data_IF_296042714401
#
_entry.id   IF_296042714401
#
_cell.length_a   1.000
_cell.length_b   1.000
_cell.length_c   1.000
_cell.angle_alpha   90.00
_cell.angle_beta   90.00
_cell.angle_gamma   90.00
#
_symmetry.space_group_name_H-M   'P 1'
#
loop_
_entity.id
_entity.type
_entity.pdbx_description
1 polymer ?
#
# COMPACT_ATOMS: atom_id res chain seq x y z
N UNK A 1 4.68 -9.18 11.36
CA UNK A 1 5.56 -7.71 10.17
C UNK A 1 4.27 -7.48 8.88
N UNK A 2 4.21 -6.75 8.63
CA UNK A 2 3.53 -6.19 7.61
C UNK A 2 3.90 -6.23 6.06
N UNK A 3 3.22 -7.02 5.33
CA UNK A 3 4.06 -6.94 3.74
C UNK A 3 2.12 -7.13 2.84
N UNK A 4 1.88 -5.74 2.68
CA UNK A 4 0.50 -5.54 2.40
C UNK A 4 0.34 -4.80 0.90
N UNK A 5 -0.22 -5.62 0.07
CA UNK A 5 -0.61 -4.46 -1.02
C UNK A 5 -1.79 -3.92 -1.79
N UNK A 6 -2.12 -2.90 -1.72
CA UNK A 6 -2.99 -1.66 -2.27
C UNK A 6 -3.18 -1.21 -3.21
N UNK A 7 -3.29 -1.86 -4.64
CA UNK A 7 -2.95 -1.56 -6.16
C UNK A 7 -1.93 -1.63 -5.92
N UNK A 8 -1.26 -0.86 -6.84
CA UNK A 8 0.12 0.21 -7.05
C UNK A 8 1.04 0.23 -5.93
N UNK A 9 0.81 0.19 -4.39
CA UNK A 9 1.13 0.60 -3.11
C UNK A 9 1.15 -0.23 -2.55
N UNK A 10 2.09 -0.28 -1.78
CA UNK A 10 2.72 -1.67 -1.14
C UNK A 10 3.70 -1.02 0.39
N UNK A 11 2.91 -1.82 1.52
CA UNK A 11 2.69 -1.25 2.87
C UNK A 11 3.88 -2.16 3.71
N UNK A 12 5.10 -1.86 3.90
CA UNK A 12 5.92 -2.95 4.59
C UNK A 12 6.16 -2.85 5.96
N UNK A 13 6.09 -3.42 7.25
CA UNK A 13 6.15 -2.49 8.35
C UNK A 13 7.84 -3.23 9.15
N UNK A 14 8.80 -2.33 9.32
CA UNK A 14 9.63 -3.17 10.42
C UNK A 14 9.37 -3.11 11.45
N UNK A 15 10.62 -3.36 12.53
CA UNK A 15 10.39 -2.62 14.26
C UNK A 15 10.25 -1.92 14.47
N UNK A 16 10.64 0.19 13.63
CA UNK A 16 9.88 1.49 14.08
C UNK A 16 9.33 1.68 13.32
N UNK A 17 9.03 1.20 12.16
CA UNK A 17 8.11 2.12 11.39
C UNK A 17 7.24 1.58 10.31
N UNK A 18 5.78 2.03 9.65
CA UNK A 18 5.63 1.21 8.24
C UNK A 18 5.59 2.26 7.07
N UNK A 19 6.11 1.52 6.21
CA UNK A 19 7.12 2.53 5.04
C UNK A 19 5.55 2.05 3.99
N UNK A 20 5.78 3.17 3.38
CA UNK A 20 4.73 2.82 2.39
C UNK A 20 5.57 3.51 0.63
N UNK A 21 4.96 2.50 0.37
CA UNK A 21 5.92 2.21 -1.17
C UNK A 21 5.07 2.49 -2.78
N UNK A 22 5.18 2.93 -3.63
CA UNK A 22 4.22 3.06 -5.24
C UNK A 22 5.45 1.91 -5.49
N UNK A 23 5.07 0.69 -6.18
CA UNK A 23 5.18 0.01 -7.12
C UNK A 23 5.13 0.96 -8.34
N UNK A 24 6.19 -0.04 -9.34
CA UNK A 24 6.37 0.93 -11.20
C UNK A 24 5.57 -0.36 -11.30
N UNK A 25 4.47 -0.37 -12.19
CA UNK A 25 4.03 -1.25 -13.14
C UNK A 25 4.46 -1.35 -14.59
N UNK A 26 4.31 -2.55 -15.05
CA UNK A 26 4.44 -2.30 -16.37
C UNK A 26 3.47 -2.62 -17.39
N UNK A 27 3.36 -2.34 -18.34
CA UNK A 27 2.19 -2.29 -19.53
C UNK A 27 0.83 -2.99 -19.40
N UNK A 28 1.03 -4.46 -18.27
CA UNK A 28 -0.58 -4.89 -18.57
C UNK A 28 -0.75 -4.44 -16.95
N UNK A 29 -0.18 -3.38 -16.17
CA UNK A 29 -0.39 -3.38 -14.88
C UNK A 29 0.36 -4.38 -13.21
N UNK A 30 0.82 -5.07 -13.91
CA UNK A 30 1.50 -6.21 -13.40
C UNK A 30 3.06 -5.04 -12.62
N UNK A 31 3.52 -5.43 -11.29
CA UNK A 31 4.56 -5.22 -10.52
C UNK A 31 5.57 -5.33 -11.04
N UNK A 32 6.39 -4.32 -11.65
CA UNK A 32 8.18 -5.09 -11.81
C UNK A 32 8.77 -5.25 -10.77
N UNK A 33 9.49 -6.47 -11.11
CA UNK A 33 10.36 -7.28 -10.03
C UNK A 33 11.84 -6.80 -10.67
N UNK A 34 12.85 -6.64 -10.33
CA UNK A 34 14.54 -6.87 -10.34
C UNK A 34 14.88 -7.57 -9.53
N UNK A 35 16.07 -8.47 -10.31
CA UNK A 35 16.90 -9.31 -9.57
C UNK A 35 18.17 -9.06 -8.88
N UNK A 36 17.90 -9.14 -7.31
CA UNK A 36 18.55 -8.30 -6.28
C UNK A 36 20.23 -9.23 -6.03
N UNK A 37 21.49 -9.43 -7.37
CA UNK A 37 22.36 -10.39 -7.06
C UNK A 37 22.95 -10.45 -5.98
N UNK A 38 22.62 -9.60 -4.46
CA UNK A 38 23.42 -9.60 -3.16
C UNK A 38 22.37 -10.86 -2.82
N UNK A 39 21.29 -10.75 -2.78
CA UNK A 39 20.32 -11.25 -1.72
C UNK A 39 19.66 -12.60 -2.54
N UNK A 40 20.09 -13.03 -4.21
CA UNK A 40 19.74 -13.91 -4.77
C UNK A 40 18.04 -14.10 -5.06
N UNK A 41 17.56 -12.76 -4.54
CA UNK A 41 16.01 -12.76 -5.21
C UNK A 41 15.21 -11.51 -5.74
N UNK A 42 14.06 -11.71 -6.26
CA UNK A 42 13.37 -10.72 -7.27
C UNK A 42 12.78 -10.11 -6.16
N UNK A 43 13.13 -8.16 -6.03
CA UNK A 43 12.66 -7.16 -5.43
C UNK A 43 11.63 -6.42 -6.39
N UNK A 44 11.00 -5.83 -5.91
CA UNK A 44 9.43 -5.15 -6.06
C UNK A 44 10.48 -4.03 -6.80
N UNK A 45 10.48 -3.05 -7.58
CA UNK A 45 10.94 -1.60 -8.26
C UNK A 45 10.06 -0.67 -7.39
N UNK A 46 10.22 -0.23 -6.54
CA UNK A 46 9.22 0.40 -5.59
C UNK A 46 10.31 2.22 -5.61
N UNK A 47 9.51 3.09 -5.47
CA UNK A 47 9.25 4.33 -5.14
C UNK A 47 8.87 4.76 -3.48
N UNK A 48 9.82 5.13 -2.74
CA UNK A 48 9.54 5.58 -1.42
C UNK A 48 8.51 6.87 -1.51
N UNK A 49 7.54 6.81 -0.55
CA UNK A 49 6.61 7.55 -0.84
C UNK A 49 6.20 8.41 0.86
N UNK A 50 6.50 7.82 1.76
CA UNK A 50 6.15 7.92 3.01
C UNK A 50 6.51 6.95 4.41
N UNK A 51 7.31 7.37 5.41
CA UNK A 51 7.35 6.68 6.43
C UNK A 51 6.50 6.92 7.68
N UNK A 52 5.66 6.06 8.38
CA UNK A 52 4.79 6.16 9.58
C UNK A 52 5.04 5.21 10.47
N UNK A 53 4.37 6.09 11.72
CA UNK A 53 4.97 5.39 12.70
C UNK A 53 3.86 4.15 13.11
N UNK A 54 2.90 4.13 12.65
CA UNK A 54 2.29 2.82 12.86
C UNK A 54 0.96 2.67 11.13
N UNK A 55 0.64 1.51 11.43
CA UNK A 55 -0.49 1.18 9.95
C UNK A 55 -1.50 1.96 9.91
N UNK A 56 -2.46 2.87 10.93
CA UNK A 56 -3.17 3.63 10.99
C UNK A 56 -3.16 4.87 10.07
N UNK A 57 -1.68 5.39 10.56
CA UNK A 57 -1.02 6.60 9.89
C UNK A 57 -0.64 6.55 8.60
N UNK A 58 -0.54 5.11 8.33
CA UNK A 58 -0.24 4.51 6.92
C UNK A 58 -1.31 4.78 5.80
N UNK A 59 -2.04 4.37 6.61
CA UNK A 59 -3.54 4.27 5.52
C UNK A 59 -4.12 5.61 5.36
N UNK A 60 -4.08 6.55 6.77
CA UNK A 60 -4.59 7.87 6.58
C UNK A 60 -3.46 8.76 5.51
N UNK A 61 -2.34 8.19 5.74
CA UNK A 61 -1.31 9.07 4.87
C UNK A 61 -1.88 8.58 3.38
N UNK A 62 -1.97 7.09 3.25
CA UNK A 62 -1.95 7.03 1.58
C UNK A 62 -3.43 7.36 1.19
N UNK A 63 -4.34 7.09 2.14
CA UNK A 63 -5.60 7.80 1.75
C UNK A 63 -5.42 9.32 1.31
N UNK A 64 -4.85 10.11 2.04
CA UNK A 64 -4.73 11.40 1.53
C UNK A 64 -3.73 11.95 0.12
N UNK A 65 -2.89 11.07 0.05
CA UNK A 65 -2.03 11.01 -1.00
C UNK A 65 -3.18 10.74 -2.55
N UNK A 66 -3.52 9.40 -2.17
CA UNK A 66 -4.57 9.24 -3.38
C UNK A 66 -5.51 10.03 -3.87
N UNK A 67 -6.08 11.15 -2.71
CA UNK A 67 -6.58 11.98 -3.15
C UNK A 67 -6.01 13.72 -3.75
N UNK A 68 -4.61 14.00 -3.45
CA UNK A 68 -3.81 14.59 -3.66
C UNK A 68 -3.61 14.12 -5.03
N UNK A 69 -2.92 12.98 -5.57
CA UNK A 69 -1.56 12.52 -6.29
C UNK A 69 -2.48 11.42 -7.28
N UNK A 70 -3.51 11.06 -7.03
CA UNK A 70 -3.82 9.92 -7.22
C UNK A 70 -4.32 9.57 -8.96
N UNK A 71 -3.70 8.73 -9.30
CA UNK A 71 -4.16 8.30 -11.22
C UNK A 71 -5.28 8.76 -11.60
N UNK A 72 -7.03 8.66 -11.18
CA UNK A 72 -7.81 8.78 -10.99
C UNK A 72 -7.91 10.63 -10.00
N UNK A 73 -8.02 11.38 -11.36
CA UNK A 73 -8.26 12.53 -10.41
C UNK A 73 -9.92 12.33 -9.68
N UNK A 74 -9.42 12.29 -8.47
CA UNK A 74 -10.93 12.39 -7.75
C UNK A 74 -11.58 13.65 -7.70
N UNK A 75 -12.50 13.88 -8.33
CA UNK A 75 -13.32 15.20 -8.87
C UNK A 75 -14.77 15.71 -7.27
N UNK A 76 -14.94 14.24 -7.16
CA UNK A 76 -16.24 14.76 -5.90
C UNK A 76 -16.05 13.72 -5.00
N UNK A 77 -16.72 14.25 -4.43
CA UNK A 77 -16.98 13.91 -2.59
C UNK A 77 -17.53 12.43 -2.35
N UNK A 78 -18.20 11.98 -3.17
CA UNK A 78 -18.65 10.58 -3.69
C UNK A 78 -17.74 9.62 -4.32
N UNK A 79 -17.05 10.66 -5.03
CA UNK A 79 -15.16 9.25 -5.42
C UNK A 79 -14.63 9.09 -4.35
N UNK A 80 -14.74 9.91 -3.74
CA UNK A 80 -13.57 9.81 -2.48
C UNK A 80 -13.94 9.07 -1.56
N UNK A 81 -15.61 8.83 -0.64
CA UNK A 81 -16.29 8.65 -0.38
C UNK A 81 -16.01 6.75 -0.62
N UNK A 82 -16.22 6.44 -1.51
CA UNK A 82 -16.05 5.09 -2.18
C UNK A 82 -14.52 4.19 -2.13
N UNK A 83 -13.58 5.25 -2.90
CA UNK A 83 -11.91 5.41 -2.41
C UNK A 83 -11.55 4.72 -1.53
N UNK A 84 -12.08 6.01 -0.19
CA UNK A 84 -11.80 5.49 0.90
C UNK A 84 -12.37 4.14 1.70
N UNK A 85 -13.36 4.55 1.77
CA UNK A 85 -14.31 2.70 1.86
C UNK A 85 -13.63 1.38 1.19
N UNK A 86 -13.14 1.60 0.24
CA UNK A 86 -12.62 0.72 -0.60
C UNK A 86 -11.12 -0.12 -0.10
N UNK A 87 -10.58 0.96 0.24
CA UNK A 87 -8.97 0.88 0.89
C UNK A 87 -9.05 0.36 1.90
N UNK A 88 -10.40 0.38 3.44
CA UNK A 88 -10.72 0.62 4.27
C UNK A 88 -10.99 -0.69 4.19
N UNK A 89 -11.84 -1.47 3.46
CA UNK A 89 -12.26 -3.04 3.10
C UNK A 89 -10.95 -3.82 3.08
N UNK A 90 -10.11 -3.56 2.18
CA UNK A 90 -8.83 -4.26 1.59
C UNK A 90 -8.19 -4.20 3.12
N UNK A 91 -7.89 -3.50 3.76
CA UNK A 91 -7.48 -3.39 5.03
C UNK A 91 -7.64 -4.41 6.13
N UNK A 92 -9.38 -4.31 5.64
CA UNK A 92 -9.95 -4.93 6.84
C UNK A 92 -9.76 -6.73 6.78
N UNK A 93 -10.12 -7.11 5.04
CA UNK A 93 -9.55 -8.02 4.81
C UNK A 93 -8.63 -8.54 4.70
N UNK A 94 -7.33 -8.00 4.75
CA UNK A 94 -5.83 -8.47 5.34
C UNK A 94 -5.45 -8.81 7.09
N UNK A 95 -6.60 -7.93 7.52
CA UNK A 95 -6.52 -8.17 8.75
C UNK A 95 -6.95 -9.20 9.21
N UNK A 96 -8.22 -9.35 8.79
CA UNK A 96 -9.08 -10.78 9.16
C UNK A 96 -8.11 -12.46 8.30
N UNK A 97 -7.55 -12.25 7.23
CA UNK A 97 -7.12 -13.35 6.90
C UNK A 97 -5.60 -13.74 7.49
N UNK A 98 -4.68 -12.64 8.39
CA UNK A 98 -4.54 -13.20 8.90
C UNK A 98 -3.80 -12.55 10.44
N UNK A 99 -4.88 -12.44 11.14
CA UNK A 99 -4.97 -12.35 12.72
C UNK A 99 -6.17 -13.12 12.98
N UNK A 100 -6.15 -14.41 13.23
CA UNK A 100 -7.09 -15.05 13.67
C UNK A 100 -8.13 -14.30 14.52
N UNK A 101 -9.66 -14.85 14.93
CA UNK A 101 -10.01 -14.11 15.88
C UNK A 101 -10.54 -14.55 16.75
N UNK A 102 -9.15 -14.51 17.86
CA UNK A 102 -8.90 -15.60 19.16
C UNK A 102 -7.78 -15.50 19.40
N UNK A 103 -6.94 -14.49 20.50
CA UNK A 103 -6.52 -14.35 21.39
C UNK A 103 -7.19 -14.12 22.69
#
# INVERSE_FOLDING_TARGET
>A
MIDMKIDQYHLTSDKYEVKVNRMSLDSHGHPVTSYDEKSGINRLVEVPLAHCKNVEDALHWLRGYLIRTGSEHIKTVDQLARKSHEIERQFDTYIKERVPEGL
#
